data_IF_297350542183
#
_entry.id   IF_297350542183
#
_cell.length_a   1.000
_cell.length_b   1.000
_cell.length_c   1.000
_cell.angle_alpha   90.00
_cell.angle_beta   90.00
_cell.angle_gamma   90.00
#
_symmetry.space_group_name_H-M   'P 1'
#
loop_
_entity.id
_entity.type
_entity.pdbx_description
1 polymer ?
#
# COMPACT_ATOMS: atom_id res chain seq x y z
N UNK A 1 18.92 -46.42 21.11
CA UNK A 1 18.36 -45.33 21.48
C UNK A 1 18.81 -43.69 21.75
N UNK A 2 19.65 -43.16 22.03
CA UNK A 2 19.47 -41.54 22.02
C UNK A 2 20.06 -40.89 20.57
N UNK A 3 20.21 -41.95 19.50
CA UNK A 3 20.44 -41.23 18.10
C UNK A 3 19.00 -41.15 17.92
N UNK A 4 18.26 -41.66 17.91
CA UNK A 4 17.10 -42.12 17.32
C UNK A 4 15.98 -40.61 18.19
N UNK A 5 16.05 -40.34 19.09
CA UNK A 5 15.79 -39.33 19.87
C UNK A 5 16.02 -37.62 19.63
N UNK A 6 17.59 -38.31 19.13
CA UNK A 6 17.79 -36.40 18.69
C UNK A 6 17.35 -36.28 16.84
N UNK A 7 17.54 -37.37 16.23
CA UNK A 7 16.49 -37.27 14.94
C UNK A 7 15.22 -37.16 15.27
N UNK A 8 14.58 -37.80 16.12
CA UNK A 8 12.78 -37.78 15.80
C UNK A 8 12.91 -35.81 16.58
N UNK A 9 13.05 -35.43 17.46
CA UNK A 9 13.66 -33.75 17.94
C UNK A 9 13.98 -33.07 16.45
N UNK A 10 14.89 -33.39 15.78
CA UNK A 10 15.13 -32.42 14.39
C UNK A 10 14.49 -32.29 13.64
N UNK A 11 13.68 -33.61 13.68
CA UNK A 11 12.49 -33.82 12.68
C UNK A 11 11.24 -33.19 12.92
N UNK A 12 10.82 -32.89 14.37
CA UNK A 12 10.02 -32.33 14.78
C UNK A 12 9.53 -30.56 15.01
N UNK A 13 11.60 -30.49 15.17
CA UNK A 13 11.63 -28.82 14.60
C UNK A 13 11.68 -28.16 13.69
N UNK A 14 12.05 -29.53 12.54
CA UNK A 14 11.92 -28.81 11.15
C UNK A 14 10.27 -29.12 10.85
N UNK A 15 9.36 -29.60 10.77
CA UNK A 15 8.18 -29.38 11.02
C UNK A 15 7.54 -28.37 11.52
N UNK A 16 7.83 -27.91 12.68
CA UNK A 16 7.45 -27.22 13.29
C UNK A 16 7.87 -25.67 12.61
N UNK A 17 8.92 -25.61 12.20
CA UNK A 17 9.68 -24.30 11.21
C UNK A 17 8.65 -24.04 10.37
N UNK A 18 8.78 -25.29 9.24
CA UNK A 18 7.59 -25.03 8.42
C UNK A 18 6.15 -24.92 8.58
N UNK A 19 6.04 -25.49 9.42
CA UNK A 19 4.10 -25.24 9.87
C UNK A 19 3.89 -23.54 10.28
N UNK A 20 5.11 -22.77 10.54
CA UNK A 20 4.95 -21.96 11.04
C UNK A 20 5.67 -20.60 9.71
N UNK A 21 6.46 -21.31 9.27
CA UNK A 21 6.60 -20.42 7.50
C UNK A 21 5.51 -19.59 7.25
N UNK A 22 5.21 -18.52 7.47
CA UNK A 22 4.70 -17.48 6.95
C UNK A 22 4.51 -17.35 5.35
N UNK A 23 2.96 -18.02 4.47
CA UNK A 23 2.90 -17.88 3.08
C UNK A 23 3.12 -16.26 2.78
N UNK A 24 3.68 -16.53 1.15
CA UNK A 24 4.41 -15.35 0.77
C UNK A 24 3.13 -15.38 -0.64
N UNK A 25 2.27 -16.05 -0.38
CA UNK A 25 1.52 -15.85 -1.59
C UNK A 25 0.07 -15.12 -1.06
N UNK A 26 0.23 -13.85 -2.30
CA UNK A 26 -0.71 -12.38 -2.07
C UNK A 26 -2.23 -12.69 -1.64
N UNK A 27 -2.72 -13.41 -1.98
CA UNK A 27 -4.52 -14.48 -1.66
C UNK A 27 -4.53 -14.74 -0.39
N UNK A 28 -3.25 -15.06 0.39
CA UNK A 28 -3.51 -15.45 1.70
C UNK A 28 -3.53 -14.80 3.08
N UNK A 29 -2.80 -12.99 2.62
CA UNK A 29 -3.07 -11.91 2.87
C UNK A 29 -4.11 -11.09 3.77
N UNK A 30 -4.35 -11.40 4.94
CA UNK A 30 -5.07 -11.32 5.45
C UNK A 30 -5.31 -9.22 5.61
N UNK A 31 -6.67 -9.08 4.86
CA UNK A 31 -6.64 -7.58 5.18
C UNK A 31 -7.67 -7.06 6.26
N UNK A 32 -7.84 -5.51 6.57
CA UNK A 32 -8.31 -5.08 7.15
C UNK A 32 -10.03 -5.61 7.59
N UNK A 33 -10.26 -5.88 8.88
CA UNK A 33 -11.48 -6.60 8.78
C UNK A 33 -12.75 -5.58 8.77
N UNK A 34 -14.11 -5.03 8.37
CA UNK A 34 -14.72 -4.83 8.27
C UNK A 34 -14.10 -3.08 7.99
N UNK A 35 -13.93 -2.79 7.01
CA UNK A 35 -13.30 -1.71 6.49
C UNK A 35 -14.09 -0.23 6.39
N UNK A 36 -13.97 0.86 7.05
CA UNK A 36 -15.35 1.50 6.91
C UNK A 36 -14.26 2.59 6.52
N UNK A 37 -14.50 3.01 5.32
CA UNK A 37 -14.22 4.51 4.35
C UNK A 37 -14.34 5.86 4.96
N UNK A 38 -15.88 5.71 5.77
CA UNK A 38 -15.61 6.77 6.54
C UNK A 38 -14.73 7.39 7.82
N UNK A 39 -14.14 6.20 8.30
CA UNK A 39 -13.27 6.12 9.73
C UNK A 39 -12.00 6.36 9.05
N UNK A 40 -11.90 5.97 8.07
CA UNK A 40 -10.41 6.30 7.18
C UNK A 40 -9.95 7.61 6.35
N UNK A 41 -11.42 8.17 6.36
CA UNK A 41 -11.26 9.47 5.32
C UNK A 41 -10.22 10.46 6.60
N UNK A 42 -9.89 11.40 5.29
CA UNK A 42 -8.64 13.31 6.60
C UNK A 42 -7.39 12.37 5.82
N UNK A 43 -6.42 13.01 6.62
CA UNK A 43 -5.16 13.43 6.08
C UNK A 43 -4.21 12.24 6.72
N UNK A 44 -3.21 11.66 6.03
CA UNK A 44 -2.00 10.69 6.42
C UNK A 44 -0.69 10.99 5.81
N UNK A 45 -0.29 10.60 6.59
CA UNK A 45 1.01 10.91 6.42
C UNK A 45 2.20 9.90 6.30
N UNK A 46 2.87 9.66 5.12
CA UNK A 46 3.89 8.37 4.77
C UNK A 46 4.94 8.30 5.82
N UNK A 47 5.04 7.58 6.99
CA UNK A 47 6.46 7.41 7.55
C UNK A 47 6.97 6.62 6.87
N UNK A 48 6.85 5.26 6.71
CA UNK A 48 7.57 4.03 5.65
C UNK A 48 6.98 3.97 4.99
N UNK A 49 8.14 3.10 3.28
CA UNK A 49 7.36 2.93 2.27
C UNK A 49 8.29 1.48 1.60
N UNK A 50 7.32 0.61 1.19
CA UNK A 50 8.43 -0.14 0.37
C UNK A 50 8.10 0.42 -1.25
N UNK A 51 9.32 0.25 -1.95
CA UNK A 51 9.50 1.02 -3.13
C UNK A 51 8.99 -0.05 -4.22
N UNK A 52 8.18 -0.06 -5.16
CA UNK A 52 8.22 -0.68 -6.55
C UNK A 52 9.16 -0.80 -7.79
N UNK A 53 8.96 -1.55 -8.62
CA UNK A 53 10.10 -1.07 -9.51
C UNK A 53 9.88 0.09 -10.07
N UNK A 54 10.45 0.74 -11.14
CA UNK A 54 10.66 1.96 -11.51
C UNK A 54 10.22 3.21 -10.85
N UNK A 55 9.48 4.61 -11.19
CA UNK A 55 9.54 5.79 -10.75
C UNK A 55 8.74 5.71 -9.34
N UNK A 56 8.99 6.32 -8.41
CA UNK A 56 8.14 6.85 -7.31
C UNK A 56 8.21 7.67 -6.67
N UNK A 57 7.10 8.16 -5.67
CA UNK A 57 7.77 9.07 -4.89
C UNK A 57 8.77 8.38 -3.57
N UNK A 58 9.51 9.40 -3.60
CA UNK A 58 10.47 9.78 -2.52
C UNK A 58 10.39 9.58 -1.34
N UNK A 59 9.50 11.02 -0.68
CA UNK A 59 9.42 11.49 0.56
C UNK A 59 8.37 12.73 0.77
N UNK A 60 8.04 13.38 1.71
CA UNK A 60 7.11 14.33 2.05
C UNK A 60 5.72 13.68 1.38
N UNK A 61 5.64 12.51 1.44
CA UNK A 61 4.01 11.79 1.08
C UNK A 61 3.00 12.08 1.73
N UNK A 62 2.09 12.86 1.64
CA UNK A 62 0.77 12.89 2.12
C UNK A 62 -0.01 12.58 1.60
N UNK A 63 -1.37 12.06 2.34
CA UNK A 63 -2.59 11.81 1.12
C UNK A 63 -3.67 12.05 1.90
N UNK A 64 -4.69 12.74 1.23
CA UNK A 64 -5.83 13.04 2.31
C UNK A 64 -7.00 11.89 1.53
N UNK A 65 -7.95 11.32 2.06
CA UNK A 65 -8.59 10.59 1.97
C UNK A 65 -10.49 11.20 2.17
N UNK A 66 -11.23 11.02 0.99
CA UNK A 66 -12.45 11.98 1.03
C UNK A 66 -13.43 10.72 0.48
N UNK A 67 -14.47 11.27 1.05
CA UNK A 67 -15.99 10.35 0.84
C UNK A 67 -16.65 11.00 0.05
N UNK A 68 -16.99 10.68 -0.90
CA UNK A 68 -17.97 11.80 -1.82
C UNK A 68 -19.71 11.37 -1.37
N UNK A 69 -20.26 12.04 -2.28
CA UNK A 69 -21.75 12.10 -1.66
C UNK A 69 -22.88 10.68 -1.88
N UNK A 70 -21.86 10.23 -3.32
CA UNK A 70 -22.09 8.91 -3.63
C UNK A 70 -21.77 7.93 -3.00
N UNK A 71 -20.89 7.81 -1.80
CA UNK A 71 -20.34 6.81 -0.92
C UNK A 71 -18.75 6.54 -1.81
N UNK A 72 -18.27 7.18 -3.35
CA UNK A 72 -17.16 6.85 -3.80
C UNK A 72 -15.93 7.18 -2.44
N UNK A 73 -15.01 6.51 -2.44
CA UNK A 73 -13.62 6.77 -2.00
C UNK A 73 -12.70 7.79 -3.45
N UNK A 74 -12.52 8.69 -2.86
CA UNK A 74 -11.12 9.42 -3.37
C UNK A 74 -10.01 9.96 -2.70
N UNK A 75 -8.93 10.09 -3.04
CA UNK A 75 -7.86 10.70 -2.52
C UNK A 75 -6.82 11.70 -3.10
N UNK A 76 -6.15 12.35 -2.61
CA UNK A 76 -5.54 12.93 -3.39
C UNK A 76 -4.12 13.02 -2.24
N UNK A 77 -2.87 12.93 -3.40
CA UNK A 77 -1.78 12.79 -2.64
C UNK A 77 -0.75 13.83 -3.23
N UNK A 78 0.28 14.12 -2.39
CA UNK A 78 1.26 14.68 -2.52
C UNK A 78 2.70 14.38 -2.31
N UNK A 79 3.83 14.38 -2.78
CA UNK A 79 5.17 13.80 -2.37
C UNK A 79 6.09 14.05 -3.64
N UNK A 80 7.26 14.28 -2.42
CA UNK A 80 8.35 14.53 -3.60
C UNK A 80 8.54 13.33 -4.34
N UNK A 81 9.18 13.82 -6.27
CA UNK A 81 9.70 12.77 -7.30
C UNK A 81 10.67 13.23 -7.67
N UNK A 82 11.59 12.09 -8.48
CA UNK A 82 12.74 13.04 -8.82
C UNK A 82 12.40 12.36 -10.43
N UNK A 83 12.65 13.21 -11.37
CA UNK A 83 12.33 12.66 -12.65
C UNK A 83 13.79 12.91 -13.42
N UNK A 84 14.38 11.85 -14.13
CA UNK A 84 15.34 12.04 -14.94
C UNK A 84 16.92 11.57 -14.22
N UNK A 85 16.40 11.62 -12.91
CA UNK A 85 17.59 11.44 -12.08
C UNK A 85 18.19 12.61 -11.40
N UNK A 86 17.72 14.01 -11.85
CA UNK A 86 17.86 15.15 -11.76
C UNK A 86 16.73 16.35 -11.44
N UNK A 87 15.80 16.24 -11.65
CA UNK A 87 14.39 17.27 -11.88
C UNK A 87 13.97 16.90 -10.82
N UNK A 88 13.64 17.72 -9.67
CA UNK A 88 12.87 17.44 -8.22
C UNK A 88 11.71 18.05 -8.79
N UNK A 89 10.47 17.53 -8.82
CA UNK A 89 9.31 18.57 -8.36
C UNK A 89 8.31 17.74 -7.28
N UNK A 90 7.14 18.37 -7.08
CA UNK A 90 6.34 17.76 -6.00
C UNK A 90 5.17 17.49 -7.05
N UNK A 91 4.98 16.43 -7.15
CA UNK A 91 3.63 15.59 -7.86
C UNK A 91 2.61 15.79 -6.60
N UNK A 92 1.98 16.09 -7.34
CA UNK A 92 0.14 16.10 -6.88
C UNK A 92 -0.79 15.35 -7.79
N UNK A 93 -0.99 14.07 -6.85
CA UNK A 93 -2.06 13.09 -7.70
C UNK A 93 -3.52 13.05 -7.52
N UNK A 94 -4.34 12.30 -7.72
CA UNK A 94 -5.54 12.27 -7.57
C UNK A 94 -5.73 10.81 -7.96
N UNK A 95 -6.95 10.11 -6.91
CA UNK A 95 -6.77 8.65 -7.20
C UNK A 95 -8.50 8.69 -6.78
N UNK A 96 -9.44 7.43 -7.83
CA UNK A 96 -10.60 7.07 -7.24
C UNK A 96 -10.59 5.67 -6.61
N UNK A 97 -11.26 5.30 -5.93
CA UNK A 97 -11.16 3.64 -5.30
C UNK A 97 -12.50 3.33 -5.94
N UNK A 98 -12.25 1.78 -6.40
CA UNK A 98 -13.33 1.15 -6.62
C UNK A 98 -13.27 -0.01 -6.03
N UNK A 99 -14.22 -0.78 -5.35
CA UNK A 99 -14.40 -2.22 -4.63
C UNK A 99 -15.07 -2.71 -5.85
N UNK A 100 -14.17 -4.33 -5.96
CA UNK A 100 -14.49 -4.98 -6.62
C UNK A 100 -15.77 -6.18 -6.40
N UNK A 101 -15.17 -6.75 -5.39
CA UNK A 101 -15.95 -7.56 -3.68
C UNK A 101 -16.63 -6.62 -2.89
N UNK A 102 -17.97 -6.85 -3.31
CA UNK A 102 -18.20 -6.19 -1.36
C UNK A 102 -18.50 -7.05 -0.75
N UNK A 103 -17.48 -8.03 -0.57
CA UNK A 103 -17.49 -8.77 0.59
C UNK A 103 -16.15 -8.71 1.00
N UNK A 104 -15.48 -8.26 0.56
CA UNK A 104 -14.03 -7.48 1.06
C UNK A 104 -13.49 -6.59 0.71
N UNK A 105 -14.50 -5.20 1.50
CA UNK A 105 -14.21 -3.98 1.28
C UNK A 105 -13.05 -3.56 0.75
N UNK A 106 -12.27 -3.87 2.13
CA UNK A 106 -10.93 -3.12 2.47
C UNK A 106 -10.20 -3.79 0.78
N UNK A 107 -10.51 -4.54 0.04
CA UNK A 107 -9.71 -4.81 -1.10
C UNK A 107 -10.34 -3.50 -2.08
N UNK A 108 -9.44 -3.15 -3.07
CA UNK A 108 -9.67 -2.11 -3.49
C UNK A 108 -8.97 -1.80 -4.99
N UNK A 109 -9.58 -1.52 -6.11
CA UNK A 109 -8.96 -1.01 -7.56
C UNK A 109 -9.06 0.35 -7.32
N UNK A 110 -7.72 1.04 -7.93
CA UNK A 110 -7.12 2.29 -7.19
C UNK A 110 -6.89 2.95 -8.54
N UNK A 111 -7.40 3.31 -9.51
CA UNK A 111 -7.30 4.45 -10.75
C UNK A 111 -6.36 6.25 -9.95
N UNK A 112 -5.63 5.81 -10.63
CA UNK A 112 -4.92 7.27 -9.88
C UNK A 112 -4.12 7.72 -11.69
N UNK A 113 -3.73 9.44 -11.27
CA UNK A 113 -3.06 10.12 -12.45
C UNK A 113 -2.93 11.23 -11.89
N UNK A 114 -1.62 11.44 -12.53
CA UNK A 114 -1.11 13.20 -11.94
C UNK A 114 -1.53 14.07 -12.39
N UNK A 115 -1.68 15.20 -11.58
CA UNK A 115 -2.20 16.68 -11.81
C UNK A 115 -1.07 17.19 -12.81
N UNK A 116 -1.18 17.96 -13.69
CA UNK A 116 -1.07 18.94 -14.39
C UNK A 116 -0.51 19.97 -13.48
N UNK A 117 -0.65 20.35 -12.42
CA UNK A 117 -0.52 21.76 -11.20
C UNK A 117 0.42 22.32 -11.24
N UNK A 118 1.98 21.73 -11.66
CA UNK A 118 3.07 22.37 -12.10
C UNK A 118 3.07 22.85 -13.54
N UNK A 119 2.62 22.83 -14.41
CA UNK A 119 2.33 23.51 -15.60
C UNK A 119 1.29 24.33 -15.60
N UNK A 120 0.61 24.41 -15.09
CA UNK A 120 -0.46 25.73 -14.77
C UNK A 120 0.35 26.61 -13.80
N UNK A 121 1.08 26.30 -12.94
CA UNK A 121 1.16 27.71 -11.89
C UNK A 121 2.45 28.13 -12.70
N UNK A 122 3.14 27.95 -13.83
CA UNK A 122 4.36 28.69 -15.14
C UNK A 122 5.08 28.34 -14.34
N UNK A 123 6.10 27.34 -13.55
CA UNK A 123 7.01 26.88 -13.03
C UNK A 123 7.81 28.41 -12.59
N UNK A 124 7.80 28.72 -10.78
CA UNK A 124 8.90 29.66 -10.56
C UNK A 124 10.30 29.16 -10.46
#
# INVERSE_FOLDING_TARGET
>A
MKYAQYVFLALLFSTVEYSLAQTCIVESFSVKDNFDPKRYAGKWYALAKKDPEGLFLQDNISAEYSIEEDGTMTASSKGRVKLFGFWVICADMAAQYTVPDPTTPAKMYMTYQGLASYLSSGGE
#
